data_IF_120985941312
#
_entry.id   IF_120985941312
#
_cell.length_a   1.000
_cell.length_b   1.000
_cell.length_c   1.000
_cell.angle_alpha   90.00
_cell.angle_beta   90.00
_cell.angle_gamma   90.00
#
_symmetry.space_group_name_H-M   'P 1'
#
loop_
_entity.id
_entity.type
_entity.pdbx_description
1 polymer ?
#
# COMPACT_ATOMS: atom_id res chain seq x y z
N UNK A 1 1.29 9.80 0.50
CA UNK A 1 0.44 10.34 -1.48
C UNK A 1 1.20 9.23 -3.17
N UNK A 2 2.21 9.35 -3.00
CA UNK A 2 2.67 9.05 -3.75
C UNK A 2 3.58 7.05 -3.47
N UNK A 3 4.08 7.13 -2.26
CA UNK A 3 4.70 6.11 -1.27
C UNK A 3 3.19 5.21 -0.64
N UNK A 4 2.17 5.91 -0.18
CA UNK A 4 0.99 4.93 -0.14
C UNK A 4 0.47 4.28 -1.04
N UNK A 5 0.62 4.78 -2.32
CA UNK A 5 0.05 3.60 -3.35
C UNK A 5 1.11 2.70 -3.72
N UNK A 6 2.38 3.28 -4.00
CA UNK A 6 3.59 2.06 -4.54
C UNK A 6 3.46 0.64 -3.46
N UNK A 7 3.23 0.91 -2.50
CA UNK A 7 2.99 -1.04 -1.67
C UNK A 7 1.96 -1.55 -2.57
N UNK A 8 0.86 -1.59 -2.26
CA UNK A 8 -0.66 -1.85 -2.47
C UNK A 8 -0.44 -2.47 -3.90
N UNK A 9 0.38 -1.49 -5.12
CA UNK A 9 0.22 -1.43 -6.36
C UNK A 9 1.89 -2.58 -7.11
N UNK A 10 2.78 -2.73 -6.10
CA UNK A 10 3.84 -3.52 -5.94
C UNK A 10 3.40 -5.29 -5.82
N UNK A 11 3.00 -5.18 -4.37
CA UNK A 11 1.99 -6.23 -3.91
C UNK A 11 1.36 -6.90 -4.64
N UNK A 12 0.32 -5.43 -5.63
CA UNK A 12 -0.79 -6.23 -6.67
C UNK A 12 -0.52 -6.64 -7.87
N UNK A 13 0.87 -6.12 -8.19
CA UNK A 13 1.72 -6.48 -9.14
C UNK A 13 2.49 -8.15 -9.06
N UNK A 14 2.74 -8.36 -7.91
CA UNK A 14 3.61 -9.54 -7.15
C UNK A 14 2.64 -10.64 -7.01
N UNK A 15 1.27 -10.26 -6.58
CA UNK A 15 0.46 -11.30 -5.90
C UNK A 15 -0.29 -11.96 -7.05
N UNK A 16 -0.68 -13.49 -6.90
CA UNK A 16 -1.14 -13.90 -7.69
C UNK A 16 -2.89 -13.52 -7.57
N UNK A 17 -3.44 -13.99 -8.77
CA UNK A 17 -4.57 -13.20 -9.16
C UNK A 17 -5.76 -13.68 -7.97
N UNK A 18 -5.67 -14.80 -7.64
CA UNK A 18 -6.80 -15.46 -6.54
C UNK A 18 -6.11 -15.04 -5.06
N UNK A 19 -4.91 -14.87 -4.86
CA UNK A 19 -4.48 -14.14 -3.47
C UNK A 19 -4.17 -12.56 -3.41
N UNK A 20 -4.77 -11.74 -4.67
CA UNK A 20 -4.14 -10.29 -4.71
C UNK A 20 -5.10 -9.40 -3.56
N UNK A 21 -6.56 -9.55 -3.18
CA UNK A 21 -7.46 -9.04 -2.10
C UNK A 21 -6.68 -9.30 -0.97
N UNK A 22 -6.85 -10.75 -0.67
CA UNK A 22 -5.94 -10.79 0.96
C UNK A 22 -4.44 -10.23 1.19
N UNK A 23 -3.67 -10.09 0.34
CA UNK A 23 -2.45 -9.66 0.41
C UNK A 23 -2.61 -8.21 0.42
N UNK A 24 -3.55 -7.36 -0.04
CA UNK A 24 -3.74 -5.86 -0.22
C UNK A 24 -4.48 -5.40 1.05
N UNK A 25 -5.74 -6.86 1.52
CA UNK A 25 -6.18 -6.63 2.92
C UNK A 25 -4.99 -6.55 4.03
N UNK A 26 -4.28 -7.60 4.00
CA UNK A 26 -3.32 -7.86 5.04
C UNK A 26 -1.76 -6.69 4.96
N UNK A 27 -1.73 -6.13 4.02
CA UNK A 27 -1.51 -4.62 3.90
C UNK A 27 -1.96 -3.62 5.18
N UNK A 28 -3.03 -3.10 4.46
CA UNK A 28 -3.93 -2.25 5.28
C UNK A 28 -4.27 -2.86 6.95
N UNK A 29 -4.22 -4.56 7.53
CA UNK A 29 -4.10 -4.76 8.68
C UNK A 29 -2.93 -4.17 9.32
N UNK A 30 -1.64 -4.46 8.44
CA UNK A 30 -0.32 -4.18 9.09
C UNK A 30 -0.45 -2.62 9.74
N UNK A 31 -1.15 -1.57 9.18
CA UNK A 31 -1.31 -0.27 9.11
C UNK A 31 -1.85 -0.18 10.24
N UNK A 32 -3.16 -0.73 10.34
CA UNK A 32 -4.03 -0.89 11.71
C UNK A 32 -3.46 -1.38 12.94
N UNK A 33 -2.40 -2.12 13.11
CA UNK A 33 -1.37 -2.66 13.55
C UNK A 33 -0.64 -1.65 14.18
N UNK A 34 -0.27 -0.75 13.13
CA UNK A 34 0.72 0.43 13.79
C UNK A 34 0.51 1.06 14.31
N UNK A 35 -0.74 1.28 13.90
CA UNK A 35 -1.50 2.66 14.76
C UNK A 35 -1.97 2.40 16.07
N UNK A 36 -2.28 0.67 15.75
CA UNK A 36 -2.39 0.74 17.51
C UNK A 36 -1.15 0.64 18.65
N UNK A 37 -0.43 -0.18 17.99
CA UNK A 37 1.00 0.15 18.72
C UNK A 37 1.44 1.13 18.95
N UNK A 38 1.58 2.34 18.13
CA UNK A 38 1.58 3.73 18.33
C UNK A 38 0.92 4.15 19.52
N UNK A 39 -0.12 3.75 19.31
CA UNK A 39 -1.24 4.26 20.69
C UNK A 39 -0.91 3.65 21.83
N UNK A 40 -0.40 2.62 21.87
CA UNK A 40 -0.10 1.50 23.74
C UNK A 40 1.35 2.17 23.76
N UNK A 41 2.41 2.92 22.87
CA UNK A 41 3.63 2.85 23.09
C UNK A 41 3.26 4.20 23.97
N UNK A 42 2.73 5.69 22.93
CA UNK A 42 2.24 7.08 23.34
C UNK A 42 1.58 6.75 24.74
N UNK A 43 0.58 6.01 25.15
CA UNK A 43 -0.35 6.04 26.36
C UNK A 43 0.81 5.41 27.29
N UNK A 44 1.63 4.36 26.98
CA UNK A 44 2.51 3.88 28.00
C UNK A 44 3.53 4.89 28.62
N UNK A 45 3.87 6.01 27.48
CA UNK A 45 5.19 7.07 27.66
C UNK A 45 4.42 7.73 29.01
N UNK A 46 2.90 8.30 28.42
CA UNK A 46 2.31 9.16 29.25
C UNK A 46 2.04 9.02 30.47
N UNK A 47 1.56 8.09 30.71
CA UNK A 47 1.62 7.31 32.12
C UNK A 47 2.43 8.07 33.26
N UNK A 48 4.09 7.49 32.92
CA UNK A 48 4.79 7.20 32.97
C UNK A 48 5.29 8.80 33.60
N UNK A 49 4.75 10.11 33.19
CA UNK A 49 4.92 11.29 33.65
C UNK A 49 6.55 12.03 33.31
N UNK A 50 7.05 11.23 31.91
CA UNK A 50 8.27 11.87 31.86
C UNK A 50 8.51 12.50 30.86
N UNK A 51 9.71 13.88 31.68
CA UNK A 51 9.50 15.02 30.69
C UNK A 51 10.22 14.84 29.41
N UNK A 52 9.89 15.66 28.46
CA UNK A 52 9.91 15.64 27.08
C UNK A 52 9.57 14.28 26.37
N UNK A 53 8.53 13.70 26.67
CA UNK A 53 7.67 12.49 26.27
C UNK A 53 7.57 12.07 25.04
N UNK A 54 7.25 13.47 24.24
CA UNK A 54 6.68 13.73 22.74
C UNK A 54 7.98 13.37 21.89
N UNK A 55 9.45 13.65 22.46
CA UNK A 55 10.64 13.20 22.17
C UNK A 55 10.95 11.80 21.61
N UNK A 56 10.53 11.50 22.75
CA UNK A 56 10.59 9.60 22.36
C UNK A 56 10.06 9.45 22.08
N UNK A 57 8.09 9.19 21.58
CA UNK A 57 7.15 9.08 20.61
C UNK A 57 8.07 9.12 19.42
N UNK A 58 8.56 10.34 19.00
CA UNK A 58 9.06 10.71 17.60
C UNK A 58 10.26 9.80 17.16
N UNK A 59 11.80 9.57 18.28
CA UNK A 59 12.29 8.42 18.63
C UNK A 59 11.88 7.17 18.73
N UNK A 60 10.72 6.45 18.86
CA UNK A 60 10.55 5.58 18.64
C UNK A 60 9.89 5.24 17.31
N UNK A 61 9.58 6.19 16.53
CA UNK A 61 9.46 5.90 15.27
C UNK A 61 10.25 5.46 14.37
N UNK A 62 11.42 6.31 14.51
CA UNK A 62 12.42 6.22 13.68
C UNK A 62 12.83 4.27 13.76
N UNK A 63 12.68 3.56 14.71
CA UNK A 63 12.46 2.62 14.71
C UNK A 63 11.97 1.35 14.06
N UNK A 64 10.77 1.53 13.51
CA UNK A 64 10.32 1.10 11.67
C UNK A 64 10.63 1.15 11.08
N UNK A 65 11.22 2.49 10.80
CA UNK A 65 11.25 3.26 9.76
C UNK A 65 13.09 3.00 9.59
N UNK A 66 14.18 2.78 10.52
CA UNK A 66 15.14 1.79 9.89
C UNK A 66 14.72 0.79 9.51
N UNK A 67 14.21 -0.26 9.81
CA UNK A 67 13.82 -1.77 10.03
C UNK A 67 13.05 -1.62 8.32
N UNK A 68 12.12 -0.75 7.87
CA UNK A 68 11.56 -0.52 6.27
C UNK A 68 12.64 -0.26 5.56
N UNK A 69 13.90 0.52 6.20
CA UNK A 69 15.05 1.40 5.07
C UNK A 69 15.93 -0.04 5.46
N UNK A 70 15.78 -0.93 5.65
CA UNK A 70 17.09 -1.95 5.68
C UNK A 70 16.15 -2.99 4.80
N UNK A 71 14.86 -3.35 5.12
CA UNK A 71 13.56 -4.28 4.15
C UNK A 71 13.94 -4.24 2.77
N UNK A 72 13.84 -2.60 2.36
CA UNK A 72 13.95 -2.29 1.11
C UNK A 72 14.85 -2.79 0.25
N UNK A 73 16.71 -3.17 0.68
CA UNK A 73 17.67 -3.37 0.47
C UNK A 73 17.50 -5.46 -0.01
N UNK A 74 15.92 -5.70 0.51
CA UNK A 74 15.85 -7.25 0.40
C UNK A 74 14.55 -7.28 -0.69
N UNK A 75 14.49 -6.76 -0.93
CA UNK A 75 12.93 -6.62 -1.68
C UNK A 75 13.49 -6.61 -3.61
N UNK A 76 12.90 -7.92 -3.89
CA UNK A 76 13.30 -7.94 -5.15
C UNK A 76 12.18 -6.85 -6.05
N UNK A 77 12.99 -6.77 -7.36
CA UNK A 77 12.09 -5.69 -8.08
C UNK A 77 10.76 -6.24 -9.07
N UNK A 78 9.38 -5.69 -9.27
CA UNK A 78 8.30 -6.22 -9.72
C UNK A 78 8.55 -6.74 -11.04
N UNK A 79 8.18 -8.00 -10.96
CA UNK A 79 8.03 -8.76 -12.34
C UNK A 79 7.78 -8.02 -13.75
N UNK A 80 6.34 -7.45 -13.05
CA UNK A 80 6.18 -6.40 -14.30
C UNK A 80 6.51 -5.55 -14.75
N UNK A 81 7.57 -4.42 -14.00
CA UNK A 81 8.03 -3.84 -14.00
C UNK A 81 9.45 -4.21 -15.05
N UNK A 82 9.67 -5.27 -14.87
CA UNK A 82 11.28 -5.95 -15.07
C UNK A 82 11.43 -6.05 -16.83
N UNK A 83 9.24 -6.88 -17.37
CA UNK A 83 8.68 -7.05 -18.41
C UNK A 83 8.32 -5.79 -19.10
N UNK A 84 8.27 -4.74 -18.54
CA UNK A 84 8.27 -3.32 -19.26
C UNK A 84 9.81 -2.98 -20.01
N UNK A 85 10.43 -3.10 -19.10
CA UNK A 85 12.16 -2.63 -19.16
C UNK A 85 12.52 -3.72 -20.30
N UNK A 86 11.59 -5.05 -20.88
CA UNK A 86 12.40 -5.90 -22.09
C UNK A 86 13.12 -7.37 -21.24
N UNK A 87 13.45 -6.82 -19.82
CA UNK A 87 14.39 -8.17 -18.95
C UNK A 87 13.23 -9.59 -18.94
N UNK A 88 13.20 -10.26 -19.79
CA UNK A 88 11.96 -11.23 -19.57
C UNK A 88 12.65 -12.02 -18.56
N UNK A 89 13.60 -12.42 -19.31
CA UNK A 89 14.65 -13.59 -18.26
C UNK A 89 14.58 -13.41 -16.77
N UNK A 90 14.94 -12.15 -16.36
CA UNK A 90 14.95 -11.39 -14.95
C UNK A 90 13.38 -11.69 -14.15
N UNK A 91 12.37 -11.10 -15.02
CA UNK A 91 11.52 -10.95 -14.91
C UNK A 91 11.08 -12.39 -14.68
N UNK A 92 11.28 -14.29 -15.18
CA UNK A 92 11.27 -15.23 -14.92
C UNK A 92 11.76 -15.67 -13.69
N UNK A 93 13.09 -15.13 -13.11
CA UNK A 93 13.77 -15.63 -11.86
C UNK A 93 12.83 -14.97 -10.75
N UNK A 94 12.45 -13.39 -10.93
CA UNK A 94 12.08 -12.85 -9.69
C UNK A 94 10.29 -14.31 -9.62
N UNK A 95 9.47 -14.24 -10.62
CA UNK A 95 8.43 -14.55 -10.28
C UNK A 95 9.05 -16.01 -9.60
N UNK A 96 9.65 -16.97 -10.35
CA UNK A 96 10.44 -18.34 -9.94
C UNK A 96 10.66 -17.50 -8.03
N UNK A 97 11.55 -17.14 -7.49
CA UNK A 97 11.60 -16.38 -6.27
C UNK A 97 10.02 -16.43 -5.78
N UNK A 98 9.09 -15.62 -6.30
CA UNK A 98 7.85 -15.18 -5.53
C UNK A 98 7.09 -16.24 -5.33
N UNK A 99 7.53 -17.48 -6.49
CA UNK A 99 6.19 -18.41 -6.43
C UNK A 99 7.11 -19.50 -5.37
N UNK A 100 7.99 -19.00 -5.02
CA UNK A 100 8.57 -20.71 -4.37
C UNK A 100 9.28 -21.68 -5.82
N UNK A 101 10.16 -22.87 -5.28
CA UNK A 101 10.74 -23.61 -6.00
C UNK A 101 9.94 -24.61 -6.31
N UNK A 102 9.14 -24.47 -5.96
CA UNK A 102 8.57 -25.93 -6.19
C UNK A 102 6.99 -25.63 -7.26
N UNK A 103 6.65 -25.00 -7.79
CA UNK A 103 5.54 -24.79 -8.37
C UNK A 103 6.00 -25.50 -9.87
N UNK A 104 5.25 -25.91 -10.78
CA UNK A 104 5.62 -26.80 -11.95
C UNK A 104 5.64 -25.39 -12.82
N UNK A 105 6.69 -25.77 -13.15
CA UNK A 105 7.88 -24.73 -14.75
C UNK A 105 6.40 -24.20 -15.41
N UNK A 106 5.85 -25.26 -16.27
CA UNK A 106 4.36 -25.12 -17.06
C UNK A 106 4.09 -24.04 -16.75
N UNK A 107 3.37 -24.15 -15.39
CA UNK A 107 2.12 -23.40 -14.88
C UNK A 107 3.17 -21.86 -14.39
N UNK A 108 4.32 -21.43 -14.10
CA UNK A 108 5.09 -20.55 -14.46
C UNK A 108 5.05 -19.59 -15.52
N UNK A 109 5.38 -20.31 -16.52
CA UNK A 109 5.88 -20.03 -17.86
C UNK A 109 4.00 -19.24 -18.51
N UNK A 110 2.90 -20.43 -18.44
CA UNK A 110 1.72 -19.63 -18.63
C UNK A 110 1.32 -18.49 -17.77
N UNK A 111 1.72 -18.35 -16.52
CA UNK A 111 1.65 -16.98 -15.53
C UNK A 111 2.27 -16.05 -16.52
N UNK A 112 3.60 -16.52 -16.71
CA UNK A 112 4.67 -15.11 -17.23
C UNK A 112 4.49 -14.59 -18.67
N UNK A 113 3.53 -15.83 -19.21
CA UNK A 113 3.32 -15.41 -20.95
C UNK A 113 2.00 -14.98 -20.91
N UNK A 114 1.06 -14.85 -20.14
CA UNK A 114 -0.23 -14.05 -19.80
C UNK A 114 0.41 -12.57 -19.55
N UNK A 115 1.03 -12.36 -18.54
CA UNK A 115 1.36 -11.25 -17.95
C UNK A 115 2.15 -10.77 -19.41
N UNK A 116 3.23 -10.82 -19.76
CA UNK A 116 3.80 -10.38 -21.34
C UNK A 116 2.55 -9.96 -21.95
N UNK A 117 1.76 -10.55 -22.12
CA UNK A 117 0.37 -10.32 -23.12
C UNK A 117 -0.40 -9.15 -22.83
N UNK A 118 -1.06 -9.42 -21.48
CA UNK A 118 -1.38 -8.34 -20.51
C UNK A 118 -0.34 -6.67 -20.70
N UNK A 119 0.88 -6.81 -20.53
CA UNK A 119 1.94 -5.31 -20.76
C UNK A 119 1.68 -5.43 -22.50
N UNK A 120 1.74 -6.11 -23.27
CA UNK A 120 1.98 -5.68 -24.72
C UNK A 120 0.66 -5.11 -25.23
N UNK A 121 -0.34 -5.51 -24.54
CA UNK A 121 -1.76 -4.96 -24.76
C UNK A 121 -1.80 -3.41 -24.21
N UNK A 122 -1.36 -3.22 -22.86
CA UNK A 122 -1.21 -1.89 -22.65
C UNK A 122 -0.59 -0.73 -22.95
N UNK A 123 0.72 -1.29 -23.48
CA UNK A 123 2.01 -0.47 -24.38
C UNK A 123 0.86 -0.55 -25.60
N UNK A 124 0.07 -0.96 -26.16
CA UNK A 124 -0.81 -0.54 -27.57
C UNK A 124 0.13 -0.75 -28.84
N UNK A 125 1.01 -1.73 -28.33
CA UNK A 125 1.76 -2.58 -29.62
C UNK A 125 0.64 -3.87 -30.39
N UNK A 126 -0.26 -3.43 -31.02
CA UNK A 126 -1.05 -4.13 -31.95
C UNK A 126 0.11 -4.61 -33.35
N UNK A 127 0.93 -5.85 -33.12
CA UNK A 127 1.79 -6.04 -33.92
C UNK A 127 3.29 -4.99 -34.05
N UNK A 128 3.97 -5.43 -33.73
CA UNK A 128 5.79 -5.18 -33.78
C UNK A 128 6.74 -5.66 -32.90
N UNK A 129 7.84 -5.72 -33.23
CA UNK A 129 8.61 -6.63 -32.38
C UNK A 129 9.51 -5.85 -31.51
N UNK A 130 9.06 -4.51 -31.34
CA UNK A 130 10.08 -3.93 -30.28
C UNK A 130 9.45 -3.13 -29.10
N UNK A 131 9.91 -4.02 -27.97
CA UNK A 131 9.45 -3.73 -26.62
C UNK A 131 9.75 -2.27 -25.73
N UNK A 132 9.75 -1.35 -26.62
CA UNK A 132 10.24 -0.24 -26.11
C UNK A 132 9.25 1.06 -26.89
N UNK A 133 7.85 1.48 -26.41
CA UNK A 133 7.24 2.71 -26.55
C UNK A 133 8.09 3.90 -25.48
N UNK A 134 8.91 4.85 -26.00
CA UNK A 134 9.15 6.14 -25.81
C UNK A 134 7.83 7.17 -25.26
N UNK A 135 7.88 7.93 -24.16
CA UNK A 135 7.47 8.69 -24.17
C UNK A 135 6.14 8.92 -24.68
N UNK A 136 4.76 9.01 -24.16
CA UNK A 136 3.76 9.81 -24.40
C UNK A 136 3.20 10.70 -23.39
N UNK A 137 4.10 11.66 -23.09
CA UNK A 137 3.53 12.74 -22.26
C UNK A 137 2.95 13.53 -22.01
N UNK A 138 1.99 13.76 -23.44
CA UNK A 138 1.00 14.59 -23.64
C UNK A 138 -0.33 14.30 -23.14
N UNK A 139 -0.68 14.06 -22.22
CA UNK A 139 -2.08 14.34 -21.81
C UNK A 139 -2.62 12.85 -21.25
N UNK A 140 -2.44 12.58 -20.48
CA UNK A 140 -2.83 10.98 -19.83
C UNK A 140 -3.73 11.22 -19.20
N UNK A 141 -3.87 12.15 -19.00
CA UNK A 141 -5.24 12.89 -18.22
C UNK A 141 -6.70 12.84 -18.90
N UNK A 142 -6.42 13.64 -20.08
CA UNK A 142 -7.33 13.86 -21.06
C UNK A 142 -8.07 12.61 -22.04
N UNK A 143 -6.91 11.45 -21.85
CA UNK A 143 -6.93 10.18 -22.57
C UNK A 143 -7.87 9.55 -21.62
N UNK A 144 -7.72 9.34 -20.64
CA UNK A 144 -8.50 8.70 -19.54
C UNK A 144 -9.52 9.37 -19.13
N UNK A 145 -10.15 10.80 -19.43
CA UNK A 145 -11.43 11.18 -18.75
C UNK A 145 -11.90 10.72 -20.04
N UNK A 146 -11.54 10.49 -21.32
CA UNK A 146 -12.06 10.63 -22.52
C UNK A 146 -12.98 9.34 -22.74
N UNK A 147 -11.95 8.09 -22.33
CA UNK A 147 -12.72 6.53 -22.76
C UNK A 147 -13.41 6.69 -21.80
N UNK A 148 -15.28 6.41 -21.74
CA UNK A 148 -16.42 6.02 -21.19
C UNK A 148 -16.18 4.53 -20.45
N UNK A 149 -15.07 3.27 -20.27
CA UNK A 149 -14.86 2.42 -19.55
C UNK A 149 -13.76 3.45 -18.36
N UNK A 150 -12.92 3.88 -18.96
CA UNK A 150 -12.05 4.18 -17.86
C UNK A 150 -12.37 5.21 -17.05
N UNK A 151 -13.00 6.33 -17.72
CA UNK A 151 -14.05 7.04 -16.87
C UNK A 151 -15.06 6.63 -15.99
N UNK A 152 -15.68 5.33 -15.69
CA UNK A 152 -16.54 5.02 -14.89
C UNK A 152 -15.88 4.50 -13.97
N UNK A 153 -15.04 3.56 -14.64
CA UNK A 153 -13.93 3.01 -13.39
C UNK A 153 -13.34 4.06 -11.99
N UNK A 154 -12.65 5.08 -12.84
CA UNK A 154 -12.19 6.09 -12.10
C UNK A 154 -13.26 7.07 -11.02
N UNK A 155 -14.95 7.39 -11.93
CA UNK A 155 -15.89 7.70 -11.14
C UNK A 155 -15.99 6.79 -9.82
N UNK A 156 -15.98 5.46 -9.87
CA UNK A 156 -16.40 4.44 -8.84
C UNK A 156 -15.15 4.78 -7.98
N UNK A 157 -13.85 4.57 -8.20
CA UNK A 157 -12.94 4.56 -7.30
C UNK A 157 -13.00 6.12 -6.95
N UNK A 158 -13.18 7.26 -7.42
CA UNK A 158 -12.45 8.29 -6.61
C UNK A 158 -14.00 8.51 -5.76
N UNK A 159 -15.57 8.35 -6.02
CA UNK A 159 -16.60 7.83 -5.54
C UNK A 159 -16.45 6.86 -4.36
N UNK A 160 -15.72 5.79 -4.47
CA UNK A 160 -15.55 5.40 -3.03
C UNK A 160 -14.73 5.92 -2.27
N UNK A 161 -13.30 6.59 -2.90
CA UNK A 161 -12.75 7.17 -1.52
C UNK A 161 -13.25 8.35 -1.16
N UNK A 162 -13.85 9.09 -1.83
CA UNK A 162 -14.96 10.09 -1.35
C UNK A 162 -15.77 9.41 0.07
N UNK A 163 -15.92 8.55 0.00
CA UNK A 163 -17.18 7.87 0.84
C UNK A 163 -16.69 7.30 2.18
N UNK A 164 -15.30 7.21 1.52
CA UNK A 164 -14.33 6.25 2.76
C UNK A 164 -14.04 7.60 3.90
N UNK A 165 -13.13 8.81 3.23
CA UNK A 165 -13.29 10.00 3.68
C UNK A 165 -14.15 10.83 4.63
N UNK A 166 -15.77 10.95 4.43
CA UNK A 166 -17.10 11.32 4.49
C UNK A 166 -17.15 10.46 5.69
N UNK A 167 -17.08 8.95 5.77
CA UNK A 167 -16.86 8.18 7.01
C UNK A 167 -16.29 9.17 8.29
N UNK A 168 -15.50 10.17 8.25
CA UNK A 168 -15.30 10.58 9.30
C UNK A 168 -14.43 10.10 10.23
N UNK A 169 -13.77 8.79 9.68
CA UNK A 169 -12.61 7.63 10.67
C UNK A 169 -11.45 8.92 11.18
N UNK A 170 -11.01 9.70 10.55
CA UNK A 170 -10.40 10.58 11.10
C UNK A 170 -10.61 11.46 11.45
N UNK A 171 -11.22 11.65 11.88
CA UNK A 171 -12.31 13.16 13.00
C UNK A 171 -12.33 12.20 14.37
N UNK A 172 -13.19 10.72 14.42
CA UNK A 172 -12.67 9.85 15.14
C UNK A 172 -11.76 9.76 15.91
N UNK A 173 -10.54 9.36 14.69
CA UNK A 173 -9.41 9.44 15.24
C UNK A 173 -8.33 10.24 16.25
N UNK A 174 -8.38 11.63 16.19
CA UNK A 174 -8.56 12.33 16.27
C UNK A 174 -8.48 13.34 17.46
N UNK A 175 -10.41 13.48 17.67
CA UNK A 175 -11.13 13.99 18.31
C UNK A 175 -12.19 12.69 19.05
N UNK A 176 -11.72 11.40 19.31
CA UNK A 176 -12.05 10.75 19.38
C UNK A 176 -12.12 10.71 21.37
N UNK A 177 -10.77 10.68 21.83
CA UNK A 177 -11.15 10.88 23.35
C UNK A 177 -11.21 11.93 23.80
N UNK A 178 -10.94 13.15 23.22
CA UNK A 178 -12.07 14.70 23.23
C UNK A 178 -14.04 14.52 23.16
N UNK A 179 -14.33 13.27 22.48
CA UNK A 179 -15.38 13.15 22.57
C UNK A 179 -16.13 12.39 23.70
N UNK A 180 -15.09 11.14 23.87
CA UNK A 180 -15.54 10.24 24.84
C UNK A 180 -15.60 11.22 26.06
N UNK A 181 -14.55 11.90 26.62
CA UNK A 181 -14.30 12.72 27.84
C UNK A 181 -15.85 13.72 27.79
N UNK A 182 -16.31 14.17 26.87
CA UNK A 182 -17.54 15.34 26.98
C UNK A 182 -18.82 14.44 27.31
N UNK A 183 -18.57 13.06 26.68
CA UNK A 183 -20.05 12.33 26.41
C UNK A 183 -20.42 11.58 27.67
N UNK A 184 -19.65 11.47 28.97
CA UNK A 184 -19.84 11.17 30.16
C UNK A 184 -19.44 11.25 31.40
N UNK A 185 -19.01 11.01 32.84
CA UNK A 185 -18.36 12.00 34.15
C UNK A 185 -18.26 10.46 34.39
N UNK A 186 -17.65 9.40 33.77
CA UNK A 186 -16.80 7.87 34.28
C UNK A 186 -15.40 7.97 33.45
N UNK A 187 -15.20 8.69 32.56
CA UNK A 187 -13.83 8.95 31.60
C UNK A 187 -12.78 10.38 32.13
N UNK A 188 -13.28 10.77 33.83
CA UNK A 188 -12.67 12.06 34.07
C UNK A 188 -11.62 11.58 34.18
N UNK A 189 -10.16 11.33 33.73
CA UNK A 189 -8.92 10.79 34.14
C UNK A 189 -8.51 12.34 35.02
N UNK A 190 -8.91 13.21 35.70
CA UNK A 190 -8.35 13.97 36.64
C UNK A 190 -8.66 13.88 38.08
N UNK A 191 -9.43 12.37 38.42
CA UNK A 191 -10.20 11.93 39.33
C UNK A 191 -8.93 10.78 39.84
N UNK A 192 -8.19 10.65 39.37
CA UNK A 192 -7.16 9.60 39.77
C UNK A 192 -5.98 9.84 41.38
N UNK A 193 -5.22 11.34 40.58
CA UNK A 193 -4.64 11.83 42.04
C UNK A 193 -5.08 12.59 43.14
N UNK A 194 -5.89 11.91 43.48
CA UNK A 194 -6.12 12.17 45.08
C UNK A 194 -6.71 10.62 45.81
N UNK A 195 -5.35 10.34 46.47
CA UNK A 195 -4.95 9.54 47.69
C UNK A 195 -3.70 9.59 47.94
#
# INVERSE_FOLDING_TARGET
>A
GISSHTVPLYISECAPAHLRGSLCFLNDMMIVVGQVTASVVSTALFYREVPDGWRLILGAAIVPSLMMFVGFFLQPESPRWLLMKGRADEAKDVLALLRGEGRDAVALEKELSQMIEGVKHELGLCGGSDLVPRSQTSSVINTYIRDPRTRRALLLGCGLQALQQWSGINTIMYYGATVLQRAGPAFDVRRTTCF
#
